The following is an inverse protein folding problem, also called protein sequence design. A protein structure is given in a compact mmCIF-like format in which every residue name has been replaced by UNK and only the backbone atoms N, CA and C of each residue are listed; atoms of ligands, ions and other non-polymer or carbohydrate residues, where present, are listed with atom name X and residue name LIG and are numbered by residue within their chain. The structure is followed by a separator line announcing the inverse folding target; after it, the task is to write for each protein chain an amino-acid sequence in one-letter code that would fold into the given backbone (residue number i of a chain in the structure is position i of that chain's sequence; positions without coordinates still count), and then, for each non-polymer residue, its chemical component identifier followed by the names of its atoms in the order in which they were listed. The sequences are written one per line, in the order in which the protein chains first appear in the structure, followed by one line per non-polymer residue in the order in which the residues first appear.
data_IF_446599131422
#
_entry.id   IF_446599131422
#
_cell.length_a   1.000
_cell.length_b   1.000
_cell.length_c   1.000
_cell.angle_alpha   90.00
_cell.angle_beta   90.00
_cell.angle_gamma   90.00
#
_symmetry.space_group_name_H-M   'P 1'
#
loop_
_entity.id
_entity.type
_entity.pdbx_description
1 polymer ?
#
# COMPACT_ATOMS: atom_id res chain seq x y z
N UNK A 1 -53.38 51.48 -32.14
CA UNK A 1 -53.54 50.46 -33.08
C UNK A 1 -53.97 49.36 -31.72
N UNK A 2 -55.03 49.28 -31.85
CA UNK A 2 -55.80 47.50 -30.90
C UNK A 2 -55.14 46.03 -31.21
N UNK A 3 -54.13 45.49 -30.53
CA UNK A 3 -54.28 44.40 -30.62
C UNK A 3 -55.39 43.06 -30.81
N UNK A 4 -55.82 42.66 -31.71
CA UNK A 4 -56.86 41.72 -31.79
C UNK A 4 -56.28 40.63 -30.93
N UNK A 5 -57.05 40.29 -29.35
CA UNK A 5 -57.26 39.14 -28.96
C UNK A 5 -58.07 38.30 -29.97
N UNK A 6 -57.09 36.86 -30.41
CA UNK A 6 -57.90 36.14 -31.10
C UNK A 6 -58.03 34.89 -29.78
N UNK A 7 -59.85 34.91 -29.60
CA UNK A 7 -60.56 34.22 -29.09
C UNK A 7 -60.56 33.02 -29.63
N UNK A 8 -59.92 32.33 -29.54
CA UNK A 8 -60.09 30.42 -30.08
C UNK A 8 -60.86 30.33 -28.64
N UNK A 9 -61.92 29.63 -28.73
CA UNK A 9 -62.76 28.58 -27.38
C UNK A 9 -61.85 26.99 -27.10
N UNK A 10 -61.35 27.16 -25.99
CA UNK A 10 -60.92 26.68 -25.58
C UNK A 10 -61.60 25.08 -25.15
N UNK A 11 -61.92 24.27 -26.62
CA UNK A 11 -61.74 22.67 -26.76
C UNK A 11 -61.20 21.92 -25.50
N UNK A 12 -61.95 21.53 -24.82
CA UNK A 12 -61.48 20.35 -23.50
C UNK A 12 -61.14 18.99 -24.91
N UNK A 13 -59.95 19.20 -25.35
CA UNK A 13 -59.21 17.76 -25.93
C UNK A 13 -58.72 16.75 -25.00
N UNK A 14 -60.15 15.54 -24.99
CA UNK A 14 -60.52 14.79 -24.51
C UNK A 14 -59.17 13.77 -24.31
N UNK A 15 -59.64 12.81 -23.05
CA UNK A 15 -58.56 12.20 -22.31
C UNK A 15 -57.17 12.02 -23.24
N UNK A 16 -56.15 12.95 -22.66
CA UNK A 16 -55.04 12.95 -23.13
C UNK A 16 -54.06 10.91 -23.18
N UNK A 17 -53.89 10.42 -24.43
CA UNK A 17 -53.44 8.65 -24.35
C UNK A 17 -52.27 8.94 -23.21
N UNK A 18 -52.20 8.26 -22.52
CA UNK A 18 -50.62 7.69 -21.61
C UNK A 18 -49.71 7.80 -22.65
N UNK A 19 -48.42 9.04 -21.83
CA UNK A 19 -47.49 8.41 -21.99
C UNK A 19 -46.62 7.41 -21.67
N UNK A 20 -46.02 6.57 -22.67
CA UNK A 20 -45.33 5.64 -22.53
C UNK A 20 -43.97 5.98 -21.43
N UNK A 21 -43.82 5.49 -20.77
CA UNK A 21 -42.97 5.54 -19.90
C UNK A 21 -41.34 5.75 -20.59
N UNK A 22 -41.15 7.14 -20.00
CA UNK A 22 -39.82 7.17 -20.87
C UNK A 22 -38.68 6.32 -20.59
N UNK A 23 -37.44 6.18 -21.68
CA UNK A 23 -36.12 5.37 -21.10
C UNK A 23 -35.33 5.29 -20.04
N UNK A 24 -35.65 6.43 -19.35
CA UNK A 24 -34.82 6.72 -18.38
C UNK A 24 -35.51 6.27 -17.26
N UNK A 25 -37.11 5.77 -16.53
CA UNK A 25 -38.08 5.08 -15.96
C UNK A 25 -38.01 3.99 -16.15
N UNK A 26 -37.53 3.45 -17.73
CA UNK A 26 -37.61 2.18 -17.72
C UNK A 26 -36.32 1.47 -17.65
N UNK A 27 -35.10 1.78 -17.56
CA UNK A 27 -33.85 1.96 -17.78
C UNK A 27 -32.55 1.86 -16.37
N UNK A 28 -33.83 2.90 -15.69
CA UNK A 28 -32.47 3.73 -14.54
C UNK A 28 -31.84 2.37 -13.49
N UNK A 29 -32.85 1.02 -13.38
CA UNK A 29 -32.34 -0.04 -12.65
C UNK A 29 -31.05 -0.61 -13.12
N UNK A 30 -31.27 -0.70 -14.64
CA UNK A 30 -29.82 -1.70 -14.93
C UNK A 30 -28.71 -0.84 -15.47
N UNK A 31 -28.74 1.09 -15.40
CA UNK A 31 -28.05 1.55 -15.35
C UNK A 31 -26.75 1.47 -14.39
N UNK A 32 -27.80 1.40 -12.76
CA UNK A 32 -27.58 1.11 -11.66
C UNK A 32 -26.73 0.18 -11.30
N UNK A 33 -26.88 -1.30 -11.28
CA UNK A 33 -26.67 -2.22 -11.62
C UNK A 33 -25.48 -2.35 -12.30
N UNK A 34 -25.49 -2.67 -13.46
CA UNK A 34 -23.88 -1.85 -14.38
C UNK A 34 -23.00 -1.17 -13.46
N UNK A 35 -23.12 -0.06 -13.06
CA UNK A 35 -23.05 0.99 -12.51
C UNK A 35 -22.13 0.18 -11.26
N UNK A 36 -22.99 -0.23 -10.36
CA UNK A 36 -22.31 -1.44 -9.06
C UNK A 36 -21.24 -2.26 -9.29
N UNK A 37 -21.52 -3.02 -10.33
CA UNK A 37 -21.04 -4.21 -11.22
C UNK A 37 -19.56 -3.97 -11.65
N UNK A 38 -19.66 -2.83 -12.06
CA UNK A 38 -18.43 -2.32 -12.87
C UNK A 38 -17.27 -1.79 -11.75
N UNK A 39 -17.68 -1.06 -10.55
CA UNK A 39 -16.85 -0.64 -9.60
C UNK A 39 -16.64 -2.02 -8.69
N UNK A 40 -17.14 -2.96 -8.68
CA UNK A 40 -16.80 -3.85 -8.08
C UNK A 40 -15.94 -4.65 -8.61
N UNK A 41 -16.08 -5.19 -10.09
CA UNK A 41 -15.02 -5.41 -10.84
C UNK A 41 -13.58 -4.67 -10.94
N UNK A 42 -13.69 -3.25 -10.65
CA UNK A 42 -12.84 -2.69 -10.67
C UNK A 42 -12.15 -2.48 -9.45
N UNK A 43 -12.92 -2.94 -8.18
CA UNK A 43 -12.36 -3.14 -6.72
C UNK A 43 -11.32 -4.23 -6.40
N UNK A 44 -12.17 -5.93 -7.71
CA UNK A 44 -11.71 -7.12 -7.61
C UNK A 44 -10.25 -6.76 -8.43
N UNK A 45 -10.27 -6.26 -9.46
CA UNK A 45 -9.46 -5.93 -10.22
C UNK A 45 -8.44 -5.37 -9.85
N UNK A 46 -7.75 -4.35 -8.88
CA UNK A 46 -7.38 -3.17 -8.01
C UNK A 46 -6.72 -4.54 -6.95
N UNK A 47 -7.79 -4.79 -6.26
CA UNK A 47 -6.85 -5.96 -4.92
C UNK A 47 -6.38 -7.34 -5.28
N UNK A 48 -6.56 -7.74 -7.04
CA UNK A 48 -5.75 -8.36 -7.11
C UNK A 48 -4.60 -8.55 -8.16
N UNK A 49 -4.33 -7.15 -8.64
CA UNK A 49 -3.14 -6.42 -9.10
C UNK A 49 -2.32 -5.62 -8.16
N UNK A 50 -3.01 -5.89 -6.93
CA UNK A 50 -2.09 -5.24 -5.91
C UNK A 50 -1.34 -6.74 -5.22
N UNK A 51 -1.99 -7.77 -4.79
CA UNK A 51 -1.78 -8.74 -4.87
C UNK A 51 -0.23 -9.79 -6.10
N UNK A 52 -0.36 -8.91 -7.38
CA UNK A 52 0.11 -9.90 -8.19
C UNK A 52 1.00 -8.67 -8.84
N UNK A 53 1.69 -7.71 -8.09
CA UNK A 53 2.75 -7.11 -8.36
C UNK A 53 4.14 -8.14 -8.86
N UNK A 54 4.42 -8.40 -9.50
CA UNK A 54 5.64 -9.16 -9.52
C UNK A 54 6.71 -8.61 -8.91
N UNK A 55 6.98 -9.61 -7.49
CA UNK A 55 7.66 -9.04 -6.10
C UNK A 55 8.91 -9.32 -6.94
N UNK A 56 9.62 -8.45 -7.03
CA UNK A 56 11.38 -8.09 -7.38
C UNK A 56 11.45 -8.84 -5.84
N UNK A 57 12.49 -9.66 -5.55
CA UNK A 57 12.76 -10.27 -4.36
C UNK A 57 13.15 -9.18 -3.11
N UNK A 58 11.90 -9.03 -2.69
CA UNK A 58 12.63 -7.85 -1.36
C UNK A 58 13.78 -7.76 -0.84
N UNK A 59 14.28 -8.61 -1.15
CA UNK A 59 15.74 -8.89 -0.70
C UNK A 59 17.07 -7.89 -1.68
N UNK A 60 16.34 -7.82 -3.08
CA UNK A 60 17.30 -7.70 -4.34
C UNK A 60 16.65 -6.31 -4.01
N UNK A 61 16.04 -5.43 -4.05
CA UNK A 61 15.54 -4.14 -3.16
C UNK A 61 16.36 -3.30 -2.52
N UNK A 62 16.61 -4.29 -1.22
CA UNK A 62 17.35 -3.99 -0.16
C UNK A 62 18.69 -3.75 -0.66
N UNK A 63 19.18 -4.73 -0.91
CA UNK A 63 20.66 -4.61 -1.27
C UNK A 63 21.17 -3.57 -2.29
N UNK A 64 19.92 -3.65 -3.64
CA UNK A 64 20.37 -2.38 -4.58
C UNK A 64 20.32 -1.00 -3.45
N UNK A 65 19.47 -0.85 -2.67
CA UNK A 65 19.19 0.20 -1.52
C UNK A 65 20.56 0.95 -0.45
N UNK A 66 20.94 -0.86 -0.20
CA UNK A 66 22.22 -0.50 0.71
C UNK A 66 23.23 -0.24 -0.11
N UNK A 67 23.81 -0.85 -1.66
CA UNK A 67 24.44 -0.43 -2.21
C UNK A 67 24.65 0.83 -2.68
N UNK A 68 23.50 1.98 -2.82
CA UNK A 68 23.26 2.59 -2.99
C UNK A 68 23.45 3.67 -1.73
N UNK A 69 23.31 3.28 -0.62
CA UNK A 69 23.83 4.38 0.57
C UNK A 69 25.14 4.06 0.78
N UNK A 70 25.62 3.62 0.73
CA UNK A 70 27.65 3.16 0.77
C UNK A 70 28.47 4.67 0.46
N UNK A 71 28.08 5.63 -0.28
CA UNK A 71 28.21 6.11 -0.68
C UNK A 71 28.10 8.02 -0.09
N UNK A 72 26.78 7.56 0.55
CA UNK A 72 26.48 9.01 0.68
C UNK A 72 26.45 9.51 2.11
N UNK A 73 26.96 10.26 2.78
CA UNK A 73 27.26 11.11 3.66
C UNK A 73 25.95 10.50 4.79
N UNK A 74 26.86 10.25 5.93
CA UNK A 74 26.56 9.01 7.15
C UNK A 74 25.36 9.60 7.58
N UNK A 75 24.56 10.63 7.31
CA UNK A 75 23.01 11.04 8.16
C UNK A 75 22.28 10.70 7.05
N UNK A 76 22.15 10.73 5.77
CA UNK A 76 21.42 10.86 4.89
C UNK A 76 21.78 8.98 4.88
N UNK A 77 23.08 8.61 4.96
CA UNK A 77 23.16 6.84 4.31
C UNK A 77 21.88 5.96 5.66
N UNK A 78 21.95 6.75 7.00
CA UNK A 78 21.25 6.53 8.08
C UNK A 78 19.87 6.31 7.66
N UNK A 79 19.46 6.93 7.31
CA UNK A 79 18.23 7.63 6.99
C UNK A 79 17.62 6.45 5.41
N UNK A 80 18.35 7.09 4.57
CA UNK A 80 17.77 5.77 3.52
C UNK A 80 18.24 4.19 3.58
N UNK A 81 19.02 4.07 4.41
CA UNK A 81 19.23 2.45 4.82
C UNK A 81 17.92 1.79 5.95
N UNK A 82 17.46 2.86 6.73
CA UNK A 82 16.35 1.87 7.83
C UNK A 82 15.08 2.76 6.74
N UNK A 83 15.23 3.38 6.18
CA UNK A 83 13.69 2.94 5.13
C UNK A 83 13.79 2.37 4.36
N UNK A 84 14.67 2.25 3.83
CA UNK A 84 14.79 0.73 2.87
C UNK A 84 14.40 -0.45 3.27
N UNK A 85 15.33 -0.85 5.15
CA UNK A 85 15.17 -2.31 5.33
C UNK A 85 13.32 -2.24 6.39
N UNK A 86 12.79 -0.92 6.41
CA UNK A 86 11.65 -1.04 6.83
C UNK A 86 10.42 -1.36 5.69
N UNK A 87 10.82 -0.79 4.58
CA UNK A 87 10.30 -1.77 3.62
C UNK A 87 10.05 -2.65 3.10
N UNK A 88 11.02 -2.76 3.21
CA UNK A 88 11.62 -4.58 3.26
C UNK A 88 10.55 -5.54 4.35
N UNK A 89 10.63 -5.27 5.31
CA UNK A 89 10.21 -5.64 6.57
C UNK A 89 8.55 -6.01 6.14
N UNK A 90 8.04 -4.77 5.88
CA UNK A 90 6.50 -4.25 5.50
C UNK A 90 6.04 -5.19 4.03
N UNK A 91 7.38 -5.54 3.25
CA UNK A 91 6.77 -6.36 2.09
C UNK A 91 6.99 -8.10 2.25
N UNK A 92 7.85 -8.29 3.21
CA UNK A 92 7.77 -9.71 3.78
C UNK A 92 6.98 -10.11 4.75
N UNK A 93 6.35 -9.19 5.41
CA UNK A 93 5.32 -9.38 6.25
C UNK A 93 4.12 -8.40 6.74
N UNK A 94 2.71 -8.71 6.57
CA UNK A 94 1.77 -7.49 6.88
C UNK A 94 1.99 -6.64 8.08
N UNK A 95 2.32 -7.04 9.39
CA UNK A 95 2.38 -7.38 10.49
C UNK A 95 3.40 -6.43 10.84
N UNK A 96 4.29 -6.08 9.56
CA UNK A 96 5.86 -5.69 10.27
C UNK A 96 5.84 -4.23 9.43
N UNK A 97 4.44 -3.48 9.60
CA UNK A 97 4.38 -1.93 9.27
C UNK A 97 5.34 -1.36 9.37
N UNK A 98 5.85 0.11 8.25
CA UNK A 98 6.89 0.41 7.93
C UNK A 98 6.65 1.41 9.32
N UNK A 99 5.14 2.30 9.25
CA UNK A 99 4.83 3.19 10.34
C UNK A 99 4.97 3.03 11.82
N UNK A 100 5.45 1.32 12.16
CA UNK A 100 5.59 1.32 14.07
C UNK A 100 6.55 1.98 14.54
N UNK A 101 7.08 2.42 15.22
CA UNK A 101 8.26 2.82 16.42
C UNK A 101 8.79 1.54 16.40
N UNK A 102 10.18 1.70 16.91
CA UNK A 102 11.11 0.12 16.74
C UNK A 102 11.02 -0.51 18.01
N UNK A 103 9.72 0.18 19.01
CA UNK A 103 9.18 -0.85 20.38
C UNK A 103 8.27 -1.24 19.59
N UNK A 104 7.27 -0.85 19.19
CA UNK A 104 6.15 -1.33 18.53
C UNK A 104 6.44 -2.33 17.74
N UNK A 105 7.11 -2.09 16.68
CA UNK A 105 7.74 -3.60 15.69
C UNK A 105 8.19 -4.59 16.68
N UNK A 106 9.20 -4.21 17.63
CA UNK A 106 9.76 -5.34 18.09
C UNK A 106 8.69 -6.30 19.33
N UNK A 107 7.87 -5.58 19.34
CA UNK A 107 6.13 -6.29 19.76
C UNK A 107 5.86 -7.32 19.06
N UNK A 108 5.34 -6.60 17.95
CA UNK A 108 4.73 -7.15 16.68
C UNK A 108 5.76 -8.69 16.32
N UNK A 109 6.84 -8.50 16.15
CA UNK A 109 7.58 -9.22 15.75
C UNK A 109 7.83 -10.86 16.46
N UNK A 110 7.27 -10.23 17.99
CA UNK A 110 7.88 -11.40 19.13
C UNK A 110 7.41 -12.83 18.70
N UNK A 111 5.98 -12.84 18.36
CA UNK A 111 5.27 -13.62 17.81
C UNK A 111 4.86 -14.20 16.61
N UNK A 112 5.87 -13.92 15.46
CA UNK A 112 5.86 -14.40 14.19
C UNK A 112 7.42 -15.14 13.83
N UNK A 113 7.31 -16.57 13.57
CA UNK A 113 8.71 -17.52 13.70
C UNK A 113 9.57 -17.28 12.77
N UNK A 114 9.09 -16.19 11.30
CA UNK A 114 9.92 -15.80 10.00
C UNK A 114 11.06 -14.74 10.86
N UNK A 115 10.45 -14.03 11.63
CA UNK A 115 11.69 -13.43 12.48
C UNK A 115 12.43 -13.53 13.41
N UNK A 116 11.56 -14.70 14.48
CA UNK A 116 12.57 -14.68 15.52
C UNK A 116 14.14 -14.97 15.08
N UNK A 117 14.85 -15.67 13.92
CA UNK A 117 16.19 -15.57 13.84
C UNK A 117 17.15 -14.10 13.82
N UNK A 118 16.35 -13.66 13.48
CA UNK A 118 16.52 -12.03 13.20
C UNK A 118 16.03 -10.81 14.06
N UNK A 119 15.37 -11.57 15.03
CA UNK A 119 14.97 -10.31 15.94
C UNK A 119 15.30 -9.30 16.52
N UNK A 120 16.62 -10.25 17.57
CA UNK A 120 17.58 -9.35 18.44
C UNK A 120 18.73 -8.47 16.85
N UNK A 121 19.32 -9.07 16.38
CA UNK A 121 20.18 -8.23 15.56
C UNK A 121 19.68 -7.11 14.51
N UNK A 122 17.85 -7.36 14.59
CA UNK A 122 17.17 -6.29 13.35
C UNK A 122 16.85 -5.37 14.55
N UNK A 123 16.26 -5.61 15.86
CA UNK A 123 16.22 -4.57 16.36
C UNK A 123 17.17 -3.15 16.88
N UNK A 124 18.48 -4.80 17.12
CA UNK A 124 19.63 -3.40 17.12
C UNK A 124 20.14 -2.77 16.68
N UNK A 125 20.14 -3.49 15.07
CA UNK A 125 20.80 -2.45 14.45
C UNK A 125 19.22 -0.39 14.16
N UNK A 126 18.12 -1.69 14.20
CA UNK A 126 16.94 0.10 14.61
C UNK A 126 17.61 0.89 15.68
N UNK A 127 17.78 0.12 16.47
CA UNK A 127 17.64 0.65 17.86
C UNK A 127 19.33 2.28 17.76
N UNK A 128 20.02 1.09 17.25
CA UNK A 128 21.63 2.21 16.90
C UNK A 128 21.46 3.28 15.96
N UNK A 129 20.46 3.25 14.57
CA UNK A 129 19.90 4.10 14.24
C UNK A 129 19.05 5.53 14.55
N UNK A 130 18.45 4.79 15.37
CA UNK A 130 17.50 5.94 16.10
C UNK A 130 18.20 6.59 17.11
N UNK A 131 19.36 5.46 17.73
CA UNK A 131 20.51 6.61 18.77
C UNK A 131 21.08 7.46 17.73
N UNK A 132 21.60 7.26 16.79
CA UNK A 132 22.45 8.01 15.91
C UNK A 132 21.83 9.28 15.62
N UNK A 133 19.95 8.92 15.61
CA UNK A 133 19.58 10.24 14.84
C UNK A 133 19.01 11.22 16.02
N UNK A 134 18.63 10.58 16.89
CA UNK A 134 18.16 11.19 18.04
C UNK A 134 19.50 11.97 19.09
N UNK A 135 20.10 10.86 19.53
CA UNK A 135 21.25 11.23 20.20
C UNK A 135 22.61 11.94 19.66
N UNK A 136 22.81 11.57 18.79
CA UNK A 136 24.12 11.94 17.81
C UNK A 136 24.89 10.99 17.91
N UNK A 137 24.87 9.99 18.73
CA UNK A 137 25.47 8.67 18.72
C UNK A 137 26.37 8.13 17.50
N UNK A 138 28.03 8.04 17.51
CA UNK A 138 28.35 7.86 16.49
C UNK A 138 27.79 5.99 16.17
N UNK A 139 27.68 6.06 14.89
CA UNK A 139 27.21 5.17 13.75
C UNK A 139 27.58 5.00 12.64
N UNK A 140 28.68 4.08 12.29
CA UNK A 140 29.43 4.04 10.88
C UNK A 140 27.91 3.51 9.95
N UNK A 141 27.85 3.82 9.02
CA UNK A 141 27.09 3.54 7.72
C UNK A 141 27.28 2.25 7.71
N UNK A 142 28.74 1.75 7.13
CA UNK A 142 29.19 0.32 7.18
C UNK A 142 28.62 -1.11 8.06
N UNK A 143 28.84 -0.44 9.37
CA UNK A 143 28.62 -1.46 10.07
C UNK A 143 26.53 -1.51 10.63
N UNK A 144 26.18 -0.37 9.99
CA UNK A 144 24.93 -0.31 9.78
C UNK A 144 24.33 -1.29 8.74
N UNK A 145 25.17 -0.61 7.63
CA UNK A 145 24.76 -1.91 6.76
C UNK A 145 25.22 -3.52 6.28
N UNK A 146 25.82 -3.78 7.12
CA UNK A 146 26.19 -4.88 7.30
C UNK A 146 25.29 -5.90 8.39
N UNK A 147 24.52 -5.15 9.71
CA UNK A 147 24.08 -5.57 10.24
C UNK A 147 22.33 -5.95 9.88
N UNK A 148 21.98 -4.58 8.65
CA UNK A 148 20.75 -5.10 8.26
C UNK A 148 20.88 -6.34 7.13
N UNK A 149 21.79 -6.49 6.45
CA UNK A 149 22.29 -7.56 5.64
C UNK A 149 22.14 -8.90 5.95
N UNK A 150 22.93 -8.80 7.35
CA UNK A 150 22.77 -10.04 8.02
C UNK A 150 21.50 -10.42 8.26
N UNK A 151 20.72 -9.23 9.01
CA UNK A 151 19.31 -9.60 9.74
C UNK A 151 18.01 -10.16 8.29
N UNK A 152 18.64 -9.54 7.66
CA UNK A 152 17.85 -9.67 5.83
C UNK A 152 18.14 -11.22 5.68
N UNK A 153 18.97 -11.46 5.82
CA UNK A 153 19.41 -12.82 4.73
C UNK A 153 18.86 -13.56 6.30
N UNK A 154 18.76 -13.88 7.75
CA UNK A 154 18.25 -14.56 8.46
C UNK A 154 16.89 -14.96 8.11
N UNK A 155 16.32 -13.31 7.65
CA UNK A 155 15.05 -13.59 7.10
C UNK A 155 14.64 -14.35 6.07
N UNK A 156 15.19 -14.49 5.24
CA UNK A 156 15.24 -15.06 4.24
C UNK A 156 15.46 -16.73 4.50
N UNK A 157 16.46 -16.90 4.93
CA UNK A 157 16.90 -18.43 5.07
C UNK A 157 15.83 -18.67 6.17
N UNK A 158 15.32 -18.34 6.95
CA UNK A 158 14.11 -18.51 7.51
C UNK A 158 12.85 -18.67 6.77
N UNK A 159 12.44 -18.30 5.53
CA UNK A 159 11.34 -18.32 4.94
C UNK A 159 11.25 -18.92 4.09
N UNK A 160 12.84 -19.42 3.28
CA UNK A 160 12.83 -20.95 2.81
C UNK A 160 12.74 -22.39 3.82
N UNK A 161 13.32 -22.43 5.28
CA UNK A 161 13.00 -23.09 6.12
C UNK A 161 11.56 -23.59 5.91
N UNK A 162 10.82 -22.34 6.23
CA UNK A 162 9.35 -22.77 6.28
C UNK A 162 8.82 -23.13 4.82
N UNK A 163 8.99 -23.49 3.22
CA UNK A 163 8.35 -24.08 2.43
C UNK A 163 8.10 -22.68 1.50
N UNK A 164 8.18 -21.20 1.85
CA UNK A 164 8.09 -20.31 0.50
C UNK A 164 8.71 -20.79 -0.62
N UNK A 165 8.23 -21.47 -1.74
CA UNK A 165 8.44 -21.11 -2.63
C UNK A 165 8.19 -19.93 -3.50
N UNK A 166 8.44 -18.63 -3.71
CA UNK A 166 8.71 -17.55 -4.67
C UNK A 166 7.71 -17.50 -5.32
#
# INVERSE_FOLDING_TARGET
MILAVDDKPFGLLGPRPALPPGWWESYWAVVVVALAATTLLALVIATWLRRKRPVTPPLAILEAALAGAADQPTALATLHVTAAFRGYLAAAHPAASAALSTEELGARLADLPLFLPARQPLLAALRAADAAKFAAAPLEPAILIAAIREAAHRIEDAHRAMGGKR
#
